data_IF_323817297763
#
_entry.id   IF_323817297763
#
_cell.length_a   1.000
_cell.length_b   1.000
_cell.length_c   1.000
_cell.angle_alpha   90.00
_cell.angle_beta   90.00
_cell.angle_gamma   90.00
#
_symmetry.space_group_name_H-M   'P 1'
#
loop_
_entity.id
_entity.type
_entity.pdbx_description
1 polymer ?
#
# COMPACT_ATOMS: atom_id res chain seq x y z
N UNK A 1 -26.69 19.33 2.53
CA UNK A 1 -25.19 18.90 2.01
C UNK A 1 -25.46 17.30 2.47
N UNK A 2 -25.63 16.45 1.39
CA UNK A 2 -26.09 15.58 1.66
C UNK A 2 -25.57 14.26 0.81
N UNK A 3 -24.95 14.69 -1.04
CA UNK A 3 -25.04 13.90 -2.09
C UNK A 3 -23.88 13.84 -2.35
N UNK A 4 -23.12 13.70 -1.75
CA UNK A 4 -21.37 12.89 -1.80
C UNK A 4 -21.73 11.62 -1.02
N UNK A 5 -22.33 11.33 -0.47
CA UNK A 5 -22.30 9.75 0.25
C UNK A 5 -22.84 9.02 -0.77
N UNK A 6 -23.54 9.27 -1.23
CA UNK A 6 -24.91 8.44 -2.03
C UNK A 6 -24.02 8.15 -3.65
N UNK A 7 -23.03 8.59 -3.94
CA UNK A 7 -22.21 9.24 -5.16
C UNK A 7 -21.35 7.78 -4.94
N UNK A 8 -20.52 7.97 -3.44
CA UNK A 8 -19.19 6.96 -3.13
C UNK A 8 -20.07 5.11 -2.77
N UNK A 9 -21.05 5.45 -1.94
CA UNK A 9 -22.04 4.42 -1.84
C UNK A 9 -22.29 3.51 -2.97
N UNK A 10 -22.47 4.09 -4.50
CA UNK A 10 -22.61 3.66 -5.72
C UNK A 10 -21.26 3.18 -6.30
N UNK A 11 -20.59 4.08 -6.22
CA UNK A 11 -19.12 3.05 -6.27
C UNK A 11 -18.30 1.95 -5.83
N UNK A 12 -18.19 1.93 -4.17
CA UNK A 12 -18.26 1.00 -3.20
C UNK A 12 -19.25 -0.35 -3.55
N UNK A 13 -20.18 0.08 -3.77
CA UNK A 13 -21.06 -1.25 -4.06
C UNK A 13 -20.91 -1.95 -5.53
N UNK A 14 -20.75 -1.48 -6.60
CA UNK A 14 -19.78 -1.80 -7.76
C UNK A 14 -18.15 -2.40 -7.46
N UNK A 15 -17.37 -1.97 -6.87
CA UNK A 15 -16.72 -2.43 -6.39
C UNK A 15 -16.87 -3.92 -5.66
N UNK A 16 -17.80 -3.77 -4.42
CA UNK A 16 -18.18 -5.31 -4.51
C UNK A 16 -18.78 -6.20 -4.96
N UNK A 17 -19.65 -5.93 -6.09
CA UNK A 17 -20.23 -6.55 -7.01
C UNK A 17 -19.30 -7.37 -8.09
N UNK A 18 -18.16 -6.32 -8.55
CA UNK A 18 -16.98 -7.18 -9.17
C UNK A 18 -15.98 -8.13 -8.62
N UNK A 19 -15.94 -8.12 -7.44
CA UNK A 19 -14.96 -8.64 -6.14
C UNK A 19 -15.64 -10.19 -6.55
N UNK A 20 -17.25 -9.71 -6.19
CA UNK A 20 -17.51 -10.98 -6.00
C UNK A 20 -17.82 -11.91 -7.28
N UNK A 21 -17.84 -11.11 -8.32
CA UNK A 21 -17.83 -11.92 -9.97
C UNK A 21 -16.44 -12.21 -10.31
N UNK A 22 -15.35 -11.79 -9.76
CA UNK A 22 -14.12 -12.06 -9.92
C UNK A 22 -13.49 -13.34 -9.21
N UNK A 23 -14.26 -13.73 -7.70
CA UNK A 23 -13.53 -14.38 -6.89
C UNK A 23 -14.35 -15.64 -6.47
N UNK A 24 -15.48 -15.51 -7.47
CA UNK A 24 -16.36 -16.74 -7.24
C UNK A 24 -15.87 -17.50 -8.14
N UNK A 25 -15.31 -17.34 -9.12
CA UNK A 25 -14.68 -18.57 -10.27
C UNK A 25 -13.62 -19.53 -9.60
N UNK A 26 -12.75 -18.88 -8.30
CA UNK A 26 -11.74 -19.12 -7.30
C UNK A 26 -12.56 -20.15 -6.50
N UNK A 27 -13.60 -20.16 -5.47
CA UNK A 27 -13.84 -20.42 -4.36
C UNK A 27 -14.85 -21.01 -4.82
N UNK A 28 -14.97 -22.65 -4.28
CA UNK A 28 -15.80 -23.53 -3.84
C UNK A 28 -16.94 -23.26 -3.54
N UNK A 29 -17.13 -21.99 -3.13
CA UNK A 29 -18.57 -21.65 -2.15
C UNK A 29 -19.65 -20.45 -2.57
N UNK A 30 -20.22 -20.51 -2.94
CA UNK A 30 -21.07 -18.79 -2.94
C UNK A 30 -20.49 -17.99 -1.90
N UNK A 31 -20.24 -16.70 -2.65
CA UNK A 31 -19.69 -15.51 -1.96
C UNK A 31 -20.97 -14.77 -1.81
N UNK A 32 -20.79 -14.50 -0.54
CA UNK A 32 -22.04 -13.20 -0.41
C UNK A 32 -21.50 -11.51 -1.00
N UNK A 33 -22.16 -11.06 -0.98
CA UNK A 33 -21.22 -9.22 -1.24
C UNK A 33 -21.01 -8.86 0.59
N UNK A 34 -20.79 -9.87 1.56
CA UNK A 34 -19.87 -9.59 3.14
C UNK A 34 -18.50 -10.04 2.85
N UNK A 35 -18.85 -11.58 2.17
CA UNK A 35 -17.18 -12.03 1.58
C UNK A 35 -16.83 -11.16 0.89
N UNK A 36 -17.09 -10.60 -0.38
CA UNK A 36 -16.38 -9.79 -1.67
C UNK A 36 -16.05 -8.54 -1.07
N UNK A 37 -16.79 -8.00 0.15
CA UNK A 37 -16.30 -6.26 0.74
C UNK A 37 -14.97 -7.00 1.52
N UNK A 38 -15.09 -8.19 2.79
CA UNK A 38 -13.79 -8.98 3.29
C UNK A 38 -12.83 -9.20 2.38
N UNK A 39 -13.05 -9.58 1.23
CA UNK A 39 -11.82 -9.61 0.11
C UNK A 39 -11.33 -8.45 -0.39
N UNK A 40 -12.09 -7.39 -0.34
CA UNK A 40 -11.59 -6.21 -0.77
C UNK A 40 -10.75 -5.53 0.23
N UNK A 41 -11.43 -5.53 1.35
CA UNK A 41 -10.62 -5.09 2.65
C UNK A 41 -9.45 -5.87 2.50
N UNK A 42 -9.12 -7.05 2.87
CA UNK A 42 -7.66 -8.15 2.72
C UNK A 42 -6.73 -7.39 1.91
N UNK A 43 -7.27 -7.91 0.97
CA UNK A 43 -6.39 -7.67 -0.75
C UNK A 43 -5.80 -6.30 -0.53
N UNK A 44 -6.45 -5.01 -0.25
CA UNK A 44 -6.30 -3.38 -0.12
C UNK A 44 -4.90 -3.25 1.01
N UNK A 45 -5.33 -3.62 2.15
CA UNK A 45 -4.53 -4.23 3.79
C UNK A 45 -3.44 -4.41 3.23
N UNK A 46 -3.27 -5.52 2.49
CA UNK A 46 -1.89 -6.51 2.16
C UNK A 46 -1.27 -5.50 1.16
N UNK A 47 -1.54 -5.09 0.12
CA UNK A 47 -0.56 -4.03 -0.50
C UNK A 47 -0.51 -2.72 0.01
N UNK A 48 -1.46 -1.98 1.11
CA UNK A 48 -0.72 -1.14 2.15
C UNK A 48 0.23 -1.29 2.96
N UNK A 49 0.20 -2.71 3.59
CA UNK A 49 1.45 -2.87 3.92
C UNK A 49 2.54 -2.84 2.85
N UNK A 50 2.77 -2.88 1.64
CA UNK A 50 4.18 -3.37 0.78
C UNK A 50 4.32 -2.16 0.50
N UNK A 51 3.59 -1.13 0.13
CA UNK A 51 3.51 -0.19 0.04
C UNK A 51 4.38 0.80 1.02
N UNK A 52 4.42 0.68 2.28
CA UNK A 52 4.83 1.17 3.69
C UNK A 52 6.33 0.64 3.47
N UNK A 53 6.66 -0.84 3.37
CA UNK A 53 7.85 -1.21 3.56
C UNK A 53 8.50 -0.22 2.16
N UNK A 54 8.21 -0.79 0.76
CA UNK A 54 8.92 -0.05 -0.27
C UNK A 54 8.86 1.57 0.20
N UNK A 55 8.13 2.68 0.70
CA UNK A 55 8.14 3.43 1.24
C UNK A 55 9.27 3.85 2.38
N UNK A 56 9.76 2.90 3.37
CA UNK A 56 10.24 2.73 3.94
C UNK A 56 11.78 2.36 3.41
N UNK A 57 12.11 1.75 2.72
CA UNK A 57 13.06 1.13 1.86
C UNK A 57 13.92 2.43 1.22
N UNK A 58 12.95 2.99 0.27
CA UNK A 58 13.55 4.39 -0.41
C UNK A 58 14.04 5.30 0.33
N UNK A 59 13.23 5.35 1.64
CA UNK A 59 13.78 6.89 2.46
C UNK A 59 15.05 6.29 3.16
N UNK A 60 15.20 4.89 3.83
CA UNK A 60 16.88 4.62 4.29
C UNK A 60 17.69 4.75 2.69
N UNK A 61 17.60 4.61 1.92
CA UNK A 61 18.29 4.27 0.55
C UNK A 61 18.88 6.13 0.28
N UNK A 62 17.57 6.95 0.36
CA UNK A 62 18.01 8.47 0.33
C UNK A 62 18.55 8.79 1.77
N UNK A 63 18.62 7.88 2.62
CA UNK A 63 19.49 8.55 4.16
C UNK A 63 20.77 8.25 3.84
N UNK A 64 21.11 7.02 3.30
CA UNK A 64 22.12 6.36 3.29
C UNK A 64 23.37 7.05 1.89
N UNK A 65 22.23 7.59 1.22
CA UNK A 65 23.19 8.78 0.19
C UNK A 65 23.74 10.00 0.83
N UNK A 66 23.09 10.78 1.73
CA UNK A 66 23.47 11.45 2.37
C UNK A 66 24.37 10.91 3.61
N UNK A 67 25.70 10.31 3.52
CA UNK A 67 26.51 10.15 4.81
C UNK A 67 27.85 11.24 4.33
N UNK A 68 27.89 11.67 5.06
CA UNK A 68 29.07 12.98 4.78
C UNK A 68 30.00 12.27 4.22
N UNK A 69 31.05 12.87 3.06
CA UNK A 69 31.84 12.79 2.62
C UNK A 69 33.06 12.61 3.64
N UNK A 70 33.96 11.43 4.07
CA UNK A 70 34.92 11.36 4.96
C UNK A 70 36.19 12.64 4.85
N UNK A 71 35.59 13.31 5.64
CA UNK A 71 36.42 14.29 6.00
C UNK A 71 37.78 13.72 6.42
N UNK A 72 38.52 13.50 5.63
CA UNK A 72 40.04 12.61 5.02
C UNK A 72 40.81 14.40 5.96
N UNK A 73 41.03 14.33 7.20
CA UNK A 73 41.66 15.33 7.73
C UNK A 73 43.11 14.52 7.42
N UNK A 74 43.91 14.98 6.46
CA UNK A 74 45.25 15.09 6.55
C UNK A 74 45.87 15.86 7.62
N UNK A 75 46.09 14.94 8.76
CA UNK A 75 47.46 15.25 9.39
C UNK A 75 48.49 15.56 9.14
N UNK A 76 48.46 16.29 8.59
CA UNK A 76 50.08 17.12 8.08
C UNK A 76 51.11 17.19 9.36
N UNK A 77 51.58 16.11 9.84
CA UNK A 77 52.83 16.07 11.02
C UNK A 77 54.31 17.01 10.40
N UNK A 78 53.92 18.43 10.52
CA UNK A 78 55.03 18.85 10.42
C UNK A 78 56.10 18.95 11.55
N UNK A 79 57.91 18.21 11.24
CA UNK A 79 58.47 18.07 11.96
C UNK A 79 59.48 19.03 12.37
#
# INVERSE_FOLDING_TARGET
MKRLDAANDNDTDKQIARTRQLWQSRIARDLTDEDARQIMHDVTGFFDVLAEWSRAERLAAANDAVAPAKNDGEVRHDR
#
